data_IF_488105794260
#
_entry.id   IF_488105794260
#
_cell.length_a   1.000
_cell.length_b   1.000
_cell.length_c   1.000
_cell.angle_alpha   90.00
_cell.angle_beta   90.00
_cell.angle_gamma   90.00
#
_symmetry.space_group_name_H-M   'P 1'
#
loop_
_entity.id
_entity.type
_entity.pdbx_description
1 polymer ?
#
# COMPACT_ATOMS: atom_id res chain seq x y z
N UNK A 1 12.13 17.08 -9.26
CA UNK A 1 11.97 15.47 -8.88
C UNK A 1 13.12 16.03 -7.88
N UNK A 2 12.46 14.91 -6.38
CA UNK A 2 13.39 15.15 -5.29
C UNK A 2 14.23 13.60 -5.37
N UNK A 3 15.68 13.54 -4.33
CA UNK A 3 16.23 12.74 -4.24
C UNK A 3 16.11 11.01 -4.39
N UNK A 4 15.33 11.03 -3.15
CA UNK A 4 14.64 10.36 -2.86
C UNK A 4 14.03 9.39 -4.40
N UNK A 5 13.62 10.04 -4.97
CA UNK A 5 12.72 9.56 -6.14
C UNK A 5 13.81 9.43 -7.21
N UNK A 6 14.96 9.88 -7.77
CA UNK A 6 15.89 9.66 -8.26
C UNK A 6 16.56 8.36 -7.60
N UNK A 7 16.65 8.26 -6.63
CA UNK A 7 17.46 6.47 -6.18
C UNK A 7 16.20 5.81 -6.83
N UNK A 8 15.17 5.88 -6.67
CA UNK A 8 13.73 4.99 -6.77
C UNK A 8 13.74 4.62 -7.92
N UNK A 9 13.56 5.58 -8.79
CA UNK A 9 13.54 5.68 -10.54
C UNK A 9 14.66 4.50 -10.68
N UNK A 10 15.97 4.63 -10.37
CA UNK A 10 17.41 4.02 -10.40
C UNK A 10 17.09 2.20 -9.74
N UNK A 11 16.86 2.32 -8.70
CA UNK A 11 16.17 0.93 -8.25
C UNK A 11 15.26 -0.07 -9.07
N UNK A 12 14.43 0.77 -9.60
CA UNK A 12 13.28 0.10 -10.14
C UNK A 12 13.67 -0.04 -11.28
N UNK A 13 14.69 0.76 -12.23
CA UNK A 13 14.98 0.35 -13.45
C UNK A 13 16.17 -1.04 -12.91
N UNK A 14 16.25 -1.13 -12.03
CA UNK A 14 17.17 -2.74 -11.88
C UNK A 14 18.59 -2.35 -12.16
N UNK A 15 19.45 -1.02 -11.32
CA UNK A 15 20.14 -0.07 -11.98
C UNK A 15 21.01 -0.07 -10.26
N UNK A 16 21.74 -0.74 -9.62
CA UNK A 16 23.13 -0.47 -8.78
C UNK A 16 23.26 1.10 -8.34
N UNK A 17 24.24 1.63 -7.44
CA UNK A 17 24.63 2.96 -7.39
C UNK A 17 25.77 3.50 -8.15
N UNK A 18 26.39 1.78 -7.94
CA UNK A 18 27.45 2.18 -8.62
C UNK A 18 27.97 2.84 -10.12
N UNK A 19 26.64 1.24 -10.74
CA UNK A 19 26.60 1.33 -12.68
C UNK A 19 26.09 2.69 -13.17
N UNK A 20 24.95 3.27 -11.88
CA UNK A 20 24.45 4.62 -12.59
C UNK A 20 25.51 5.62 -12.27
N UNK A 21 26.28 5.54 -11.08
CA UNK A 21 27.58 6.41 -11.15
C UNK A 21 28.12 6.86 -12.29
N UNK A 22 28.64 5.59 -12.79
CA UNK A 22 29.48 4.98 -14.07
C UNK A 22 28.67 5.66 -15.33
N UNK A 23 27.49 5.49 -15.41
CA UNK A 23 26.77 5.58 -16.13
C UNK A 23 26.07 7.04 -16.72
N UNK A 24 25.94 7.86 -15.19
CA UNK A 24 25.98 9.53 -15.54
C UNK A 24 27.27 10.05 -14.91
N UNK A 25 28.34 9.49 -15.03
CA UNK A 25 29.66 9.78 -14.85
C UNK A 25 30.09 10.77 -13.29
N UNK A 26 28.75 10.93 -12.38
CA UNK A 26 29.14 11.24 -11.09
C UNK A 26 29.81 10.34 -10.38
N UNK A 27 30.42 10.73 -9.12
CA UNK A 27 30.70 9.81 -7.83
C UNK A 27 29.60 9.00 -7.46
N UNK A 28 29.90 7.79 -6.46
CA UNK A 28 28.66 6.88 -6.16
C UNK A 28 28.25 8.09 -4.82
N UNK A 29 29.75 8.74 -4.36
CA UNK A 29 29.37 9.37 -3.13
C UNK A 29 28.71 10.61 -2.80
N UNK A 30 28.91 11.36 -4.65
CA UNK A 30 27.73 12.33 -5.02
C UNK A 30 26.60 12.16 -5.19
N UNK A 31 26.44 11.04 -5.53
CA UNK A 31 25.06 10.27 -6.02
C UNK A 31 24.43 9.90 -4.65
N UNK A 32 24.77 9.58 -3.78
CA UNK A 32 24.31 8.92 -2.48
C UNK A 32 24.06 10.03 -1.96
N UNK A 33 24.66 11.25 -1.62
CA UNK A 33 24.28 12.11 -0.75
C UNK A 33 23.23 13.08 -1.63
N UNK A 34 22.85 13.32 -2.92
CA UNK A 34 21.65 13.80 -3.70
C UNK A 34 20.35 12.64 -3.03
N UNK A 35 20.66 11.46 -3.21
CA UNK A 35 19.64 10.28 -3.20
C UNK A 35 18.95 10.45 -2.06
N UNK A 36 19.85 10.61 -0.75
CA UNK A 36 19.22 10.78 0.90
C UNK A 36 19.17 12.09 1.04
N UNK A 37 18.81 12.79 0.19
CA UNK A 37 18.39 14.37 0.76
C UNK A 37 19.58 15.17 1.34
N UNK A 38 20.63 14.58 1.57
CA UNK A 38 22.10 15.48 2.60
C UNK A 38 22.39 16.67 1.85
N UNK A 39 21.99 16.93 -0.12
CA UNK A 39 22.35 17.58 -0.65
C UNK A 39 21.23 18.01 -1.78
N UNK A 40 20.74 19.34 -1.83
CA UNK A 40 19.65 19.37 -3.30
C UNK A 40 20.06 19.45 -4.27
N UNK A 41 19.00 17.91 -5.44
CA UNK A 41 19.32 18.05 -6.69
C UNK A 41 19.23 18.63 -7.21
N UNK A 42 20.87 19.18 -7.89
CA UNK A 42 20.80 19.89 -9.06
C UNK A 42 20.48 19.07 -10.61
N UNK A 43 20.31 20.43 -11.25
CA UNK A 43 19.96 20.11 -12.56
C UNK A 43 20.26 19.40 -13.13
N UNK A 44 21.63 19.34 -13.37
CA UNK A 44 22.67 18.16 -14.34
C UNK A 44 22.16 16.68 -13.52
N UNK A 45 22.31 16.75 -12.80
CA UNK A 45 22.19 15.54 -11.83
C UNK A 45 20.58 14.67 -12.83
N UNK A 46 19.23 15.64 -12.32
CA UNK A 46 18.54 15.35 -12.88
C UNK A 46 18.36 14.94 -14.28
N UNK A 47 18.90 15.79 -15.38
CA UNK A 47 19.29 15.63 -16.44
C UNK A 47 19.86 14.03 -16.60
N UNK A 48 21.21 13.76 -16.28
CA UNK A 48 21.78 12.60 -16.02
C UNK A 48 21.44 11.45 -15.92
N UNK A 49 19.94 11.77 -15.23
CA UNK A 49 19.19 10.31 -14.70
C UNK A 49 18.12 10.41 -15.80
N UNK A 50 17.81 11.25 -15.87
CA UNK A 50 16.70 10.90 -17.31
C UNK A 50 17.47 10.68 -18.87
N UNK A 51 18.48 10.87 -18.81
CA UNK A 51 19.56 10.32 -20.12
C UNK A 51 19.87 9.01 -19.93
N UNK A 52 19.72 8.52 -18.50
CA UNK A 52 20.14 7.16 -18.38
C UNK A 52 19.06 6.09 -18.30
N UNK A 53 18.04 6.29 -17.83
CA UNK A 53 16.60 5.89 -16.87
C UNK A 53 15.35 6.12 -18.36
N UNK A 54 15.67 7.29 -19.23
CA UNK A 54 14.19 7.80 -20.56
C UNK A 54 15.20 6.98 -21.82
N UNK A 55 15.88 6.21 -21.53
CA UNK A 55 15.46 4.78 -22.35
C UNK A 55 14.89 3.58 -21.96
N UNK A 56 14.46 3.37 -20.71
CA UNK A 56 13.83 2.45 -20.46
C UNK A 56 12.98 2.40 -21.19
N UNK A 57 11.89 1.34 -21.84
CA UNK A 57 10.77 1.46 -22.37
C UNK A 57 9.41 1.46 -21.64
N UNK A 58 9.61 1.26 -20.58
CA UNK A 58 8.36 1.55 -19.71
C UNK A 58 8.46 2.83 -18.60
N UNK A 59 9.71 3.47 -18.72
CA UNK A 59 9.43 4.10 -17.37
C UNK A 59 10.20 5.90 -18.79
N UNK A 60 9.26 6.29 -19.13
CA UNK A 60 9.17 7.71 -19.87
C UNK A 60 9.57 9.31 -18.81
N UNK A 61 10.52 8.95 -18.03
CA UNK A 61 10.89 10.02 -17.03
C UNK A 61 10.61 11.70 -17.62
N UNK A 62 11.15 11.74 -18.79
CA UNK A 62 10.65 13.36 -19.20
C UNK A 62 9.54 13.23 -19.35
N UNK A 63 8.41 12.48 -19.62
CA UNK A 63 7.24 12.69 -19.87
C UNK A 63 6.44 12.86 -18.34
N UNK A 64 6.82 11.83 -17.48
CA UNK A 64 6.73 11.84 -15.64
C UNK A 64 7.14 13.57 -15.18
N UNK A 65 8.46 14.13 -16.04
CA UNK A 65 8.63 14.86 -15.42
C UNK A 65 8.06 16.40 -16.06
N UNK A 66 7.43 16.21 -17.34
CA UNK A 66 6.81 17.45 -17.97
C UNK A 66 5.62 17.37 -17.35
N UNK A 67 4.63 16.32 -16.82
CA UNK A 67 3.25 16.28 -16.19
C UNK A 67 3.64 16.76 -14.76
N UNK A 68 4.66 16.97 -13.97
CA UNK A 68 5.19 18.11 -13.22
C UNK A 68 4.88 19.75 -13.49
N UNK A 69 5.66 20.00 -14.95
CA UNK A 69 5.93 21.40 -15.14
C UNK A 69 4.67 21.46 -15.94
N UNK A 70 3.34 21.14 -16.29
CA UNK A 70 2.22 20.95 -17.32
C UNK A 70 1.30 20.42 -17.04
N UNK A 71 0.94 20.17 -15.96
CA UNK A 71 -0.67 18.52 -15.66
C UNK A 71 -1.34 18.81 -16.44
N UNK A 72 -1.57 20.04 -17.27
CA UNK A 72 -2.88 20.22 -18.14
C UNK A 72 -2.87 19.29 -19.00
N UNK A 73 -1.79 19.34 -19.67
CA UNK A 73 -1.36 18.83 -20.93
C UNK A 73 -0.77 17.39 -21.81
N UNK A 74 -0.81 16.66 -20.22
CA UNK A 74 -0.06 15.14 -20.03
C UNK A 74 -0.61 14.43 -19.31
N UNK A 75 -2.18 14.31 -18.67
CA UNK A 75 -2.40 13.83 -17.79
C UNK A 75 -2.51 12.52 -17.67
N UNK A 76 -3.54 11.61 -18.99
CA UNK A 76 -3.46 10.45 -18.90
C UNK A 76 -2.26 9.80 -18.77
N UNK A 77 -1.47 10.28 -19.35
CA UNK A 77 -0.51 9.28 -19.79
C UNK A 77 0.90 9.33 -18.77
N UNK A 78 0.73 10.44 -17.84
CA UNK A 78 1.79 11.07 -16.93
C UNK A 78 0.99 9.46 -15.80
N UNK A 79 -0.41 9.19 -15.94
CA UNK A 79 -1.07 8.19 -14.89
C UNK A 79 -0.74 7.11 -15.05
N UNK A 80 -0.57 6.63 -16.06
CA UNK A 80 -0.12 5.64 -16.67
C UNK A 80 1.50 5.02 -16.29
N UNK A 81 2.34 6.08 -16.49
CA UNK A 81 3.67 5.60 -16.01
C UNK A 81 3.83 5.66 -14.27
N UNK A 82 3.22 6.97 -13.65
CA UNK A 82 2.62 6.73 -12.02
C UNK A 82 1.95 5.29 -11.81
N UNK A 83 1.05 4.28 -12.45
CA UNK A 83 0.38 3.29 -12.29
C UNK A 83 1.41 1.70 -12.17
N UNK A 84 2.68 1.97 -13.47
CA UNK A 84 3.57 0.97 -13.39
C UNK A 84 4.83 1.52 -12.13
N UNK A 85 5.23 2.73 -12.10
CA UNK A 85 5.94 2.83 -11.20
C UNK A 85 5.72 2.78 -9.60
N UNK A 86 4.35 2.62 -9.41
CA UNK A 86 3.65 2.02 -7.79
C UNK A 86 3.29 0.69 -7.61
N UNK A 87 2.84 0.51 -8.88
CA UNK A 87 3.28 -1.22 -9.13
C UNK A 87 4.49 -1.98 -8.69
N UNK A 88 5.45 -1.50 -9.35
CA UNK A 88 7.37 -2.26 -8.96
C UNK A 88 7.20 -1.67 -7.61
N UNK A 89 6.83 -0.73 -7.29
CA UNK A 89 7.46 -0.19 -6.23
C UNK A 89 6.59 -1.02 -4.81
N UNK A 90 5.37 -1.31 -4.60
CA UNK A 90 4.68 -2.42 -4.20
C UNK A 90 5.78 -3.68 -4.53
N UNK A 91 5.87 -4.41 -5.41
CA UNK A 91 6.86 -5.54 -5.39
C UNK A 91 8.19 -5.44 -4.96
N UNK A 92 8.87 -4.35 -4.79
CA UNK A 92 10.19 -3.88 -4.47
C UNK A 92 9.68 -4.21 -2.89
N UNK A 93 8.80 -3.33 -2.27
CA UNK A 93 8.63 -3.48 -1.25
C UNK A 93 8.19 -4.89 -0.35
N UNK A 94 7.54 -5.84 -1.13
CA UNK A 94 7.68 -7.30 -0.43
C UNK A 94 8.85 -7.79 -0.58
N UNK A 95 9.96 -7.68 -1.44
CA UNK A 95 11.35 -8.47 -1.19
C UNK A 95 11.74 -7.38 -0.25
N UNK A 96 12.05 -6.46 0.05
CA UNK A 96 12.91 -5.56 0.92
C UNK A 96 12.75 -4.29 2.32
N UNK A 97 11.59 -4.37 2.09
CA UNK A 97 10.21 -4.47 3.39
C UNK A 97 10.39 -2.50 2.99
N UNK A 98 9.28 -2.18 3.90
CA UNK A 98 8.55 -0.69 3.77
C UNK A 98 9.48 0.36 4.21
N UNK A 99 10.62 0.28 5.10
CA UNK A 99 10.93 1.40 5.57
C UNK A 99 11.79 1.85 4.28
N UNK A 100 12.76 0.89 3.06
CA UNK A 100 13.49 1.53 2.18
C UNK A 100 12.75 1.63 1.26
N UNK A 101 11.59 1.63 1.05
CA UNK A 101 10.37 2.12 -0.35
C UNK A 101 9.50 3.54 0.51
N UNK A 102 9.70 3.87 1.42
CA UNK A 102 8.78 4.51 1.96
C UNK A 102 9.43 6.40 1.87
N UNK A 103 10.34 6.51 1.47
CA UNK A 103 11.15 8.16 0.93
C UNK A 103 10.81 7.84 -1.00
N UNK A 104 10.79 6.76 -1.28
CA UNK A 104 10.12 6.61 -2.36
C UNK A 104 9.07 7.55 -2.68
N UNK A 105 8.00 6.54 -1.92
CA UNK A 105 6.48 6.94 -1.86
C UNK A 105 6.05 8.28 -1.58
N UNK A 106 6.79 8.99 -1.14
CA UNK A 106 6.62 10.37 -0.39
C UNK A 106 6.77 11.23 -1.57
N UNK A 107 8.11 11.06 -2.56
CA UNK A 107 8.00 11.67 -3.48
C UNK A 107 6.72 11.38 -4.61
N UNK A 108 6.98 10.28 -5.14
CA UNK A 108 5.41 9.97 -5.99
C UNK A 108 4.21 10.59 -5.50
N UNK A 109 3.80 10.57 -4.33
CA UNK A 109 2.62 11.23 -3.83
C UNK A 109 3.01 13.19 -3.94
N UNK A 110 3.87 13.13 -3.91
CA UNK A 110 4.09 14.82 -4.36
C UNK A 110 3.72 14.95 -5.77
N UNK A 111 4.52 14.07 -6.60
CA UNK A 111 4.21 14.16 -7.79
C UNK A 111 2.50 13.79 -8.54
N UNK A 112 2.43 12.54 -8.13
CA UNK A 112 0.59 12.38 -8.16
C UNK A 112 -0.34 13.69 -7.53
N UNK A 113 0.16 14.03 -7.01
CA UNK A 113 -0.78 15.16 -6.39
C UNK A 113 -0.93 16.48 -7.22
N UNK A 114 0.19 16.91 -7.74
CA UNK A 114 0.37 17.75 -8.91
C UNK A 114 -0.81 17.31 -10.16
N UNK A 115 -1.08 15.92 -10.26
CA UNK A 115 -1.99 15.98 -11.56
C UNK A 115 -3.25 15.96 -11.14
N UNK A 116 -3.59 16.06 -10.05
CA UNK A 116 -4.91 16.31 -9.84
C UNK A 116 -6.05 17.07 -10.30
N UNK A 117 -5.77 18.59 -10.85
CA UNK A 117 -5.84 19.30 -11.44
C UNK A 117 -6.58 18.88 -12.91
N UNK A 118 -5.57 17.87 -13.60
CA UNK A 118 -5.70 17.40 -14.48
C UNK A 118 -6.29 16.08 -14.77
N UNK A 119 -7.13 15.62 -13.82
CA UNK A 119 -7.85 14.22 -13.35
C UNK A 119 -7.06 13.03 -13.42
N UNK A 120 -6.00 13.29 -12.72
CA UNK A 120 -5.36 12.15 -11.65
C UNK A 120 -5.15 12.43 -10.28
N UNK A 121 -6.75 12.86 -9.68
CA UNK A 121 -7.27 12.37 -8.80
C UNK A 121 -7.48 10.59 -8.04
N UNK A 122 -7.49 9.81 -9.10
CA UNK A 122 -7.55 8.62 -8.25
C UNK A 122 -6.23 8.21 -8.39
N UNK A 123 -5.17 8.60 -9.37
CA UNK A 123 -3.72 8.20 -9.17
C UNK A 123 -3.25 8.76 -7.86
N UNK A 124 -3.68 9.61 -7.21
CA UNK A 124 -3.45 10.65 -6.41
C UNK A 124 -3.88 9.76 -4.93
N UNK A 125 -5.25 9.79 -4.83
CA UNK A 125 -5.88 8.92 -3.51
C UNK A 125 -4.76 7.21 -3.75
N UNK A 126 -4.57 6.54 -4.71
CA UNK A 126 -4.05 5.54 -4.30
C UNK A 126 -2.73 5.40 -3.95
N UNK A 127 -1.75 6.20 -4.41
CA UNK A 127 -0.29 6.91 -3.90
C UNK A 127 -0.14 6.98 -2.30
N UNK A 128 -1.27 8.46 -2.11
CA UNK A 128 -1.77 8.04 -1.23
C UNK A 128 -2.11 7.16 0.27
N UNK A 129 -2.82 6.48 -0.05
CA UNK A 129 -3.67 5.29 0.30
C UNK A 129 -2.06 4.26 0.69
N UNK A 130 -1.03 3.84 -0.62
CA UNK A 130 -0.31 3.34 -0.01
C UNK A 130 0.82 3.66 0.63
N UNK A 131 1.30 5.30 0.46
CA UNK A 131 2.00 6.05 1.60
C UNK A 131 1.19 5.78 2.86
N UNK A 132 0.15 5.73 2.90
CA UNK A 132 -0.46 5.86 4.29
C UNK A 132 0.28 4.54 5.20
N UNK A 133 -0.21 3.82 4.46
CA UNK A 133 0.37 2.05 5.19
C UNK A 133 2.08 2.32 5.24
N UNK A 134 2.53 2.75 4.58
CA UNK A 134 3.98 2.31 4.95
C UNK A 134 4.49 3.14 5.61
N UNK A 135 3.61 4.55 5.96
CA UNK A 135 4.03 5.39 7.62
C UNK A 135 3.65 4.43 8.54
N UNK A 136 2.39 3.54 8.31
CA UNK A 136 1.54 2.97 9.54
C UNK A 136 2.75 1.63 10.12
N UNK A 137 3.22 1.20 8.62
CA UNK A 137 3.69 0.11 9.18
C UNK A 137 5.33 0.66 10.14
N UNK A 138 5.70 1.71 9.12
CA UNK A 138 6.70 2.59 9.84
C UNK A 138 6.90 2.96 11.43
N UNK A 139 5.43 2.82 12.38
CA UNK A 139 4.89 3.51 13.32
C UNK A 139 4.98 5.07 13.39
N UNK A 140 4.65 5.35 12.24
CA UNK A 140 4.57 7.23 11.84
C UNK A 140 3.19 7.28 12.36
N UNK A 141 2.34 6.98 13.07
CA UNK A 141 0.52 7.06 12.51
C UNK A 141 0.25 8.18 12.49
N UNK A 142 0.92 9.67 13.02
CA UNK A 142 0.40 10.59 12.43
C UNK A 142 0.56 11.23 11.01
N UNK A 143 1.61 10.54 10.63
CA UNK A 143 1.83 10.38 8.83
C UNK A 143 0.88 9.85 8.08
N UNK A 144 0.25 8.47 9.21
CA UNK A 144 -0.08 7.45 8.24
C UNK A 144 -1.49 8.02 8.14
N UNK A 145 -2.50 8.93 9.36
CA UNK A 145 -3.57 8.98 9.89
C UNK A 145 -3.48 10.02 8.85
N UNK A 146 -3.09 11.34 8.77
CA UNK A 146 -2.98 12.14 7.28
C UNK A 146 -2.81 11.84 6.09
N UNK A 147 -2.04 10.91 5.47
CA UNK A 147 -2.10 10.55 4.26
C UNK A 147 -2.87 9.51 4.02
N UNK A 148 -3.96 8.52 4.73
CA UNK A 148 -4.61 8.34 4.35
C UNK A 148 -6.20 9.02 4.59
N UNK A 149 -6.71 9.98 5.18
CA UNK A 149 -7.45 11.19 5.24
C UNK A 149 -7.37 11.85 3.89
N UNK A 150 -6.16 11.96 3.50
CA UNK A 150 -5.98 12.96 1.92
C UNK A 150 -6.35 11.86 0.74
N UNK A 151 -6.00 10.65 0.91
CA UNK A 151 -6.33 9.58 0.22
C UNK A 151 -7.87 8.95 -0.02
N UNK A 152 -8.74 9.34 1.02
CA UNK A 152 -10.11 8.80 1.31
C UNK A 152 -10.74 9.67 0.81
N UNK A 153 -10.54 11.25 0.69
CA UNK A 153 -10.87 12.25 0.05
C UNK A 153 -10.49 12.96 -1.10
N UNK A 154 -9.28 11.97 -1.62
CA UNK A 154 -9.20 12.13 -3.07
C UNK A 154 -9.41 10.80 -3.86
N UNK A 155 -10.02 9.90 -3.10
CA UNK A 155 -10.78 9.21 -3.42
C UNK A 155 -12.12 9.16 -4.11
N UNK A 156 -12.55 10.18 -2.81
CA UNK A 156 -14.28 10.30 -3.20
C UNK A 156 -14.18 11.34 -3.99
N UNK A 157 -13.45 12.05 -4.07
CA UNK A 157 -13.36 13.44 -5.35
C UNK A 157 -13.26 12.85 -6.78
N UNK A 158 -12.39 11.43 -6.67
CA UNK A 158 -12.49 10.71 -7.61
C UNK A 158 -13.54 9.67 -8.39
N UNK A 159 -14.61 10.02 -7.18
CA UNK A 159 -15.57 8.39 -7.75
C UNK A 159 -15.58 7.35 -7.61
N UNK A 160 -14.21 7.20 -7.60
CA UNK A 160 -13.53 5.45 -7.47
C UNK A 160 -14.24 4.66 -5.97
N UNK A 161 -15.07 4.29 -5.69
CA UNK A 161 -15.58 3.60 -4.15
C UNK A 161 -14.03 2.68 -3.93
N UNK A 162 -13.76 2.14 -4.81
CA UNK A 162 -12.60 1.02 -4.03
C UNK A 162 -11.45 2.04 -3.42
N UNK A 163 -10.91 3.08 -4.17
CA UNK A 163 -10.03 3.75 -3.83
C UNK A 163 -10.52 4.20 -2.28
N UNK A 164 -11.70 5.24 -2.27
CA UNK A 164 -12.38 5.81 -1.16
C UNK A 164 -12.53 4.78 -0.15
N UNK A 165 -12.67 3.91 0.24
CA UNK A 165 -13.05 2.70 0.74
C UNK A 165 -12.00 2.01 1.21
N UNK A 166 -10.78 1.83 0.45
CA UNK A 166 -10.00 1.02 0.76
C UNK A 166 -8.43 2.13 1.80
N UNK A 167 -9.21 3.25 1.28
CA UNK A 167 -8.39 4.76 2.14
C UNK A 167 -8.66 4.53 3.83
N UNK A 168 -10.38 4.26 3.57
CA UNK A 168 -11.05 4.12 5.08
C UNK A 168 -10.64 2.76 5.75
N UNK A 169 -10.59 1.52 5.02
CA UNK A 169 -10.19 1.03 5.56
C UNK A 169 -8.85 1.01 6.50
N UNK A 170 -7.46 1.21 5.92
CA UNK A 170 -6.37 1.41 6.90
C UNK A 170 -6.46 2.71 7.29
N UNK A 171 -7.33 3.59 7.55
CA UNK A 171 -7.65 4.19 8.49
C UNK A 171 -8.22 3.97 9.48
N UNK A 172 -9.22 3.03 9.44
CA UNK A 172 -9.78 2.34 10.78
C UNK A 172 -8.11 1.54 11.24
N UNK A 173 -7.65 0.56 10.83
CA UNK A 173 -6.43 0.46 11.24
C UNK A 173 -5.49 1.14 12.20
N UNK A 174 -5.31 2.17 11.63
CA UNK A 174 -4.05 3.36 11.89
C UNK A 174 -5.00 3.74 13.45
N UNK A 175 -6.04 4.18 13.30
CA UNK A 175 -6.90 4.34 14.45
C UNK A 175 -6.97 3.22 15.42
N UNK A 176 -6.94 2.01 15.52
CA UNK A 176 -7.05 1.29 16.06
C UNK A 176 -5.24 1.04 16.95
N UNK A 177 -4.19 0.85 15.74
CA UNK A 177 -2.84 0.97 16.34
C UNK A 177 -2.56 2.68 17.45
N UNK A 178 -3.29 3.60 17.32
CA UNK A 178 -3.19 4.18 18.11
C UNK A 178 -3.92 4.57 19.40
N UNK A 179 -4.63 3.28 19.68
CA UNK A 179 -5.25 3.05 20.65
C UNK A 179 -7.15 3.76 20.57
N UNK A 180 -7.66 4.27 19.37
CA UNK A 180 -8.59 4.81 19.32
C UNK A 180 -9.68 3.68 18.64
N UNK A 181 -9.96 2.79 19.49
CA UNK A 181 -10.83 1.68 18.89
C UNK A 181 -11.89 1.70 18.50
N UNK A 182 -12.96 2.89 19.32
CA UNK A 182 -14.01 3.52 18.74
C UNK A 182 -14.55 3.85 17.27
N UNK A 183 -13.56 4.78 17.26
CA UNK A 183 -13.03 5.26 15.95
C UNK A 183 -12.77 4.44 14.98
N UNK A 184 -11.91 3.11 15.41
CA UNK A 184 -11.61 2.21 14.19
C UNK A 184 -12.47 1.20 14.21
N UNK A 185 -13.63 1.06 14.93
CA UNK A 185 -15.14 0.29 14.77
C UNK A 185 -16.08 1.45 13.88
N UNK A 186 -15.87 2.67 13.83
CA UNK A 186 -16.88 3.70 13.53
C UNK A 186 -16.29 3.87 11.42
N UNK A 187 -14.90 3.96 11.58
CA UNK A 187 -14.51 3.90 10.22
C UNK A 187 -14.44 2.74 9.62
N UNK A 188 -14.39 1.47 10.41
CA UNK A 188 -14.57 0.15 9.41
C UNK A 188 -15.83 -0.33 9.52
N UNK A 189 -16.74 0.56 10.24
CA UNK A 189 -18.10 0.06 9.32
C UNK A 189 -18.55 1.02 8.20
N UNK A 190 -18.34 1.93 8.18
CA UNK A 190 -17.98 2.95 7.16
C UNK A 190 -17.95 2.68 5.72
N UNK A 191 -16.47 2.11 6.04
CA UNK A 191 -16.10 1.07 4.63
C UNK A 191 -16.68 -0.12 4.21
N UNK A 192 -17.57 -1.01 4.89
CA UNK A 192 -18.28 -1.52 4.53
C UNK A 192 -19.46 -1.53 3.57
N UNK A 193 -20.08 -0.15 3.87
CA UNK A 193 -20.92 0.65 3.23
C UNK A 193 -20.61 1.68 2.15
N UNK A 194 -19.24 1.40 1.99
CA UNK A 194 -19.41 2.16 0.87
C UNK A 194 -19.32 1.85 -0.66
N UNK A 195 -20.64 2.63 -1.50
CA UNK A 195 -21.18 2.26 -2.62
C UNK A 195 -20.06 2.19 -4.10
N UNK A 196 -19.92 0.89 -4.60
CA UNK A 196 -19.48 0.75 -5.80
C UNK A 196 -17.87 0.40 -5.75
N UNK A 197 -17.77 -0.22 -4.13
CA UNK A 197 -16.68 -0.51 -3.58
C UNK A 197 -16.12 -2.22 -4.40
N UNK A 198 -15.18 -2.48 -4.97
CA UNK A 198 -15.15 -3.86 -5.13
C UNK A 198 -15.78 -4.57 -4.03
N UNK A 199 -16.06 -5.28 -3.90
CA UNK A 199 -16.88 -6.41 -3.37
C UNK A 199 -15.99 -7.16 -2.05
N UNK A 200 -14.72 -7.65 -2.39
CA UNK A 200 -13.72 -8.13 -1.72
C UNK A 200 -13.02 -7.51 -0.84
N UNK A 201 -13.07 -5.74 -0.87
CA UNK A 201 -12.84 -4.71 0.27
C UNK A 201 -13.31 -5.30 1.07
N UNK A 202 -14.70 -4.90 1.29
CA UNK A 202 -15.81 -4.75 1.67
C UNK A 202 -15.91 -6.33 3.04
N UNK A 203 -15.00 -7.02 2.39
CA UNK A 203 -15.30 -8.83 2.54
C UNK A 203 -13.96 -8.58 4.02
N UNK A 204 -12.99 -7.90 3.46
CA UNK A 204 -11.73 -7.95 4.27
C UNK A 204 -12.34 -7.15 5.56
N UNK A 205 -13.06 -5.72 5.40
CA UNK A 205 -13.10 -5.10 6.51
C UNK A 205 -14.25 -5.82 7.80
N UNK A 206 -14.94 -6.84 7.10
CA UNK A 206 -15.34 -7.38 7.90
C UNK A 206 -15.04 -8.45 8.66
N UNK A 207 -14.05 -8.89 8.19
CA UNK A 207 -12.64 -9.82 9.30
C UNK A 207 -12.38 -8.52 9.68
N UNK A 208 -11.71 -7.05 9.60
CA UNK A 208 -11.40 -6.52 10.56
C UNK A 208 -12.42 -5.83 11.54
N UNK A 209 -13.72 -6.02 11.12
CA UNK A 209 -14.67 -5.79 12.21
C UNK A 209 -14.97 -6.54 13.53
N UNK A 210 -14.55 -8.43 12.56
CA UNK A 210 -14.72 -9.25 13.77
C UNK A 210 -13.54 -9.42 14.97
N UNK A 211 -11.95 -9.09 13.94
CA UNK A 211 -10.97 -8.68 14.61
C UNK A 211 -11.40 -7.26 15.91
N UNK A 212 -11.63 -6.23 15.96
CA UNK A 212 -11.87 -4.86 16.45
C UNK A 212 -12.41 -5.57 17.60
N UNK A 213 -13.40 -6.23 17.25
CA UNK A 213 -14.61 -6.81 18.36
C UNK A 213 -13.97 -7.77 18.97
N UNK A 214 -13.22 -8.81 19.09
CA UNK A 214 -12.66 -9.87 19.30
C UNK A 214 -11.49 -9.16 20.31
N UNK A 215 -10.85 -7.85 19.92
CA UNK A 215 -9.96 -7.58 20.95
C UNK A 215 -10.94 -6.18 21.67
N UNK A 216 -11.72 -5.64 21.83
CA UNK A 216 -12.53 -5.09 22.33
C UNK A 216 -13.25 -6.09 24.10
N UNK A 217 -13.11 -7.47 23.63
CA UNK A 217 -13.28 -8.61 24.56
C UNK A 217 -15.47 -9.24 24.30
N UNK A 218 -15.83 -8.50 23.13
CA UNK A 218 -17.19 -9.06 23.00
C UNK A 218 -17.42 -10.08 21.67
N UNK A 219 -16.55 -11.02 22.39
CA UNK A 219 -16.53 -12.41 22.29
C UNK A 219 -17.88 -12.99 20.83
N UNK A 220 -19.14 -12.56 21.58
CA UNK A 220 -20.65 -12.52 20.81
C UNK A 220 -20.76 -11.73 19.54
N UNK A 221 -20.30 -10.97 19.16
CA UNK A 221 -20.17 -9.62 18.59
C UNK A 221 -19.14 -9.84 17.35
N UNK A 222 -18.24 -10.51 18.04
CA UNK A 222 -16.93 -10.95 17.61
C UNK A 222 -17.32 -12.48 16.34
N UNK A 223 -17.45 -13.51 17.09
CA UNK A 223 -17.87 -14.55 16.57
C UNK A 223 -19.52 -14.28 15.45
N UNK A 224 -20.15 -13.81 15.86
CA UNK A 224 -21.38 -13.02 14.53
C UNK A 224 -20.80 -12.53 13.43
N UNK A 225 -19.71 -11.34 13.49
CA UNK A 225 -19.18 -10.45 12.37
C UNK A 225 -18.24 -11.54 11.57
N UNK A 226 -17.30 -12.54 12.62
CA UNK A 226 -16.51 -13.58 11.51
C UNK A 226 -17.23 -14.32 10.84
N UNK A 227 -18.53 -14.94 11.07
CA UNK A 227 -19.54 -15.90 10.28
C UNK A 227 -20.10 -14.59 9.11
N UNK A 228 -20.11 -13.29 9.33
CA UNK A 228 -20.55 -12.58 8.16
C UNK A 228 -19.59 -12.16 7.09
N UNK A 229 -18.11 -11.87 7.87
CA UNK A 229 -16.99 -11.80 7.21
C UNK A 229 -16.65 -13.32 5.92
N UNK A 230 -17.00 -14.50 6.71
CA UNK A 230 -16.73 -15.61 6.31
C UNK A 230 -17.91 -15.48 4.60
N UNK A 231 -19.36 -15.69 4.97
CA UNK A 231 -19.75 -15.23 4.11
C UNK A 231 -19.45 -14.00 3.08
N UNK A 232 -18.98 -13.11 3.30
CA UNK A 232 -18.80 -12.20 2.48
C UNK A 232 -17.45 -12.43 1.36
N UNK A 233 -16.64 -13.25 2.21
CA UNK A 233 -15.45 -13.85 1.08
C UNK A 233 -15.79 -14.75 0.07
N UNK A 234 -16.78 -15.85 0.47
CA UNK A 234 -17.41 -16.75 -0.49
C UNK A 234 -18.07 -16.24 -1.38
N UNK A 235 -18.60 -15.19 -1.65
CA UNK A 235 -19.16 -13.65 -2.19
C UNK A 235 -17.70 -13.73 -3.61
N UNK A 236 -17.01 -13.90 -2.92
CA UNK A 236 -15.91 -13.05 -3.90
C UNK A 236 -14.76 -14.03 -4.58
N UNK A 237 -15.01 -15.30 -4.45
CA UNK A 237 -14.75 -16.60 -5.24
C UNK A 237 -14.66 -16.01 -6.77
N UNK A 238 -13.53 -16.25 -7.65
CA UNK A 238 -13.41 -16.54 -8.56
C UNK A 238 -13.55 -14.81 -9.27
N UNK A 239 -13.43 -13.90 -8.01
CA UNK A 239 -13.22 -12.80 -8.65
C UNK A 239 -11.84 -12.08 -8.73
N UNK A 240 -11.32 -11.40 -9.57
CA UNK A 240 -10.21 -10.74 -9.53
C UNK A 240 -10.07 -9.56 -9.12
N UNK A 241 -8.97 -9.81 -7.54
CA UNK A 241 -8.59 -8.41 -6.73
C UNK A 241 -8.42 -6.82 -7.64
N UNK A 242 -8.90 -5.84 -6.89
CA UNK A 242 -8.52 -4.70 -7.66
C UNK A 242 -6.65 -4.57 -7.46
N UNK A 243 -5.64 -3.63 -8.34
CA UNK A 243 -4.76 -3.74 -8.34
C UNK A 243 -4.40 -3.48 -7.09
N UNK A 244 -4.70 -2.43 -6.23
CA UNK A 244 -4.26 -1.96 -5.05
C UNK A 244 -4.45 -3.04 -4.11
N UNK A 245 -5.66 -4.03 -4.05
CA UNK A 245 -5.52 -5.36 -2.81
C UNK A 245 -5.31 -6.65 -3.52
N UNK A 246 -4.32 -6.49 -4.05
CA UNK A 246 -4.13 -7.63 -5.31
C UNK A 246 -3.68 -8.83 -4.46
N UNK A 247 -3.44 -8.96 -3.22
CA UNK A 247 -3.58 -9.95 -1.95
C UNK A 247 -4.28 -10.37 -1.23
N UNK A 248 -5.77 -9.53 -1.48
CA UNK A 248 -7.01 -10.28 -0.92
C UNK A 248 -7.56 -11.57 -1.87
N UNK A 249 -6.93 -13.12 -1.44
CA UNK A 249 -6.67 -14.30 -2.44
C UNK A 249 -7.50 -14.82 -1.56
N UNK A 250 -8.15 -16.02 -1.67
CA UNK A 250 -8.60 -17.24 -0.83
C UNK A 250 -7.81 -17.69 0.14
N UNK A 251 -6.77 -17.54 0.51
CA UNK A 251 -5.50 -18.15 1.34
C UNK A 251 -5.66 -16.94 2.45
N UNK A 252 -5.71 -15.70 1.73
CA UNK A 252 -5.50 -14.80 2.93
C UNK A 252 -6.90 -14.56 4.34
N UNK A 253 -7.97 -14.95 3.22
CA UNK A 253 -9.39 -15.35 4.42
C UNK A 253 -8.94 -16.43 5.57
N UNK A 254 -7.48 -17.55 5.03
CA UNK A 254 -8.19 -18.65 6.44
C UNK A 254 -7.00 -17.72 7.17
N UNK A 255 -6.03 -17.13 6.97
CA UNK A 255 -5.21 -16.09 8.03
C UNK A 255 -5.93 -15.29 8.76
N UNK A 256 -6.92 -14.66 8.34
CA UNK A 256 -7.90 -13.41 8.57
C UNK A 256 -8.84 -14.37 9.88
N UNK A 257 -9.43 -15.58 9.32
CA UNK A 257 -9.96 -16.33 10.65
C UNK A 257 -9.07 -16.62 11.60
N UNK A 258 -7.71 -16.85 11.48
CA UNK A 258 -6.61 -17.49 12.52
C UNK A 258 -6.77 -16.22 13.51
N UNK A 259 -6.08 -15.12 12.84
CA UNK A 259 -6.15 -13.98 13.67
C UNK A 259 -7.41 -13.59 14.59
N UNK A 260 -8.34 -13.65 14.23
CA UNK A 260 -9.68 -13.12 15.37
C UNK A 260 -9.98 -14.31 16.09
N UNK A 261 -10.08 -15.66 15.68
CA UNK A 261 -9.97 -16.94 16.33
C UNK A 261 -8.74 -16.87 17.89
N UNK A 262 -7.44 -16.61 17.68
CA UNK A 262 -6.29 -16.45 18.86
C UNK A 262 -7.26 -15.01 19.37
N UNK A 263 -7.30 -13.90 19.05
CA UNK A 263 -8.11 -13.24 20.27
C UNK A 263 -9.33 -13.41 20.46
N UNK A 264 -9.79 -14.33 20.19
CA UNK A 264 -10.97 -15.04 20.93
C UNK A 264 -10.46 -16.23 22.07
N UNK A 265 -9.10 -16.40 22.08
CA UNK A 265 -8.54 -17.49 23.13
C UNK A 265 -8.69 -19.31 22.37
N UNK A 266 -8.83 -18.97 20.84
CA UNK A 266 -9.48 -20.38 20.26
C UNK A 266 -7.95 -20.73 19.46
N UNK A 267 -7.40 -21.00 20.17
CA UNK A 267 -5.70 -21.18 19.60
C UNK A 267 -5.92 -21.96 18.54
N UNK A 268 -5.86 -23.12 19.02
CA UNK A 268 -5.67 -24.81 18.53
C UNK A 268 -6.52 -24.44 17.16
N UNK A 269 -7.74 -23.81 17.06
CA UNK A 269 -8.49 -23.88 15.71
C UNK A 269 -8.15 -22.33 15.04
N UNK A 270 -7.47 -21.27 15.74
CA UNK A 270 -6.66 -20.50 14.91
C UNK A 270 -5.42 -21.20 14.29
N UNK A 271 -4.48 -21.63 14.84
CA UNK A 271 -3.66 -22.47 14.42
C UNK A 271 -3.92 -22.98 12.97
N UNK A 272 -5.46 -23.90 13.06
CA UNK A 272 -5.46 -24.90 11.95
C UNK A 272 -6.24 -23.90 10.68
N UNK A 273 -6.45 -23.12 11.14
CA UNK A 273 -7.28 -21.57 9.92
C UNK A 273 -6.01 -21.29 9.30
N UNK A 274 -5.13 -20.76 9.91
CA UNK A 274 -4.22 -19.90 9.65
C UNK A 274 -3.26 -20.98 8.66
N UNK A 275 -3.14 -22.36 8.84
CA UNK A 275 -2.32 -23.52 8.24
C UNK A 275 -2.91 -23.59 6.99
N UNK A 276 -4.58 -24.05 6.95
CA UNK A 276 -4.74 -24.40 5.70
C UNK A 276 -4.95 -23.06 4.82
N UNK A 277 -4.94 -22.18 5.34
CA UNK A 277 -4.63 -20.61 4.83
C UNK A 277 -3.45 -20.62 4.10
N UNK A 278 -2.66 -20.67 4.54
CA UNK A 278 -1.04 -20.65 3.87
C UNK A 278 -0.97 -21.57 3.04
N UNK A 279 -1.68 -22.71 3.62
CA UNK A 279 -1.05 -23.62 2.45
C UNK A 279 -1.92 -23.74 0.80
N UNK A 280 -2.82 -22.57 0.77
CA UNK A 280 -3.36 -22.17 -0.44
C UNK A 280 -2.95 -20.93 -0.93
N UNK A 281 -2.15 -20.07 -0.28
CA UNK A 281 -1.73 -19.13 -0.76
C UNK A 281 -0.79 -19.18 -1.75
N UNK A 282 -0.95 -18.26 -2.93
CA UNK A 282 0.32 -17.87 -3.86
C UNK A 282 1.47 -18.07 -3.07
N UNK A 283 2.44 -18.94 -3.69
CA UNK A 283 3.87 -18.45 -3.58
C UNK A 283 5.00 -17.50 -3.11
N UNK A 284 4.49 -16.25 -4.15
CA UNK A 284 4.91 -15.32 -3.84
C UNK A 284 4.62 -14.88 -2.72
N UNK A 285 3.30 -15.05 -2.00
CA UNK A 285 2.87 -14.01 -0.82
C UNK A 285 3.13 -15.06 0.61
N UNK A 286 3.84 -16.37 0.36
CA UNK A 286 4.19 -16.82 1.29
C UNK A 286 5.24 -16.60 2.12
N UNK A 287 5.83 -15.51 1.63
CA UNK A 287 7.23 -14.93 2.24
C UNK A 287 7.16 -13.79 1.99
N UNK A 288 5.66 -12.96 2.31
CA UNK A 288 5.68 -11.66 2.66
C UNK A 288 5.69 -11.06 3.81
N UNK A 289 6.27 -10.03 4.14
CA UNK A 289 6.59 -9.28 5.54
C UNK A 289 5.15 -9.64 6.47
N UNK A 290 4.03 -8.42 5.64
CA UNK A 290 2.45 -9.55 6.37
C UNK A 290 2.80 -10.24 6.35
N UNK A 291 2.71 -11.39 5.96
CA UNK A 291 2.33 -12.59 6.26
C UNK A 291 2.69 -13.07 7.64
N UNK A 292 4.02 -12.92 7.75
CA UNK A 292 4.76 -13.42 9.29
C UNK A 292 4.39 -12.20 10.29
N UNK A 293 3.87 -10.90 9.90
CA UNK A 293 3.72 -10.19 11.15
C UNK A 293 1.95 -10.80 11.76
N UNK A 294 1.14 -11.29 10.81
CA UNK A 294 -0.13 -11.98 10.70
C UNK A 294 0.39 -13.22 11.39
N UNK A 295 0.58 -13.95 11.04
CA UNK A 295 1.13 -15.38 11.71
C UNK A 295 1.81 -15.57 13.11
N UNK A 296 2.85 -14.66 13.24
CA UNK A 296 2.85 -14.17 14.46
C UNK A 296 2.13 -13.53 15.73
N UNK A 297 1.18 -13.05 15.67
CA UNK A 297 0.25 -12.76 16.24
C UNK A 297 -1.05 -13.70 16.85
N UNK A 298 -1.13 -14.83 15.77
CA UNK A 298 -1.82 -15.76 15.82
C UNK A 298 -1.00 -16.82 16.56
N UNK A 299 0.36 -17.15 16.69
CA UNK A 299 1.06 -18.06 17.57
C UNK A 299 2.29 -17.07 17.33
N UNK A 300 2.89 -16.55 18.40
CA UNK A 300 4.59 -16.29 18.57
C UNK A 300 5.66 -17.36 18.45
N UNK A 301 5.36 -18.85 18.30
CA UNK A 301 6.16 -19.98 18.29
C UNK A 301 6.00 -20.42 16.22
N UNK A 302 5.10 -19.51 15.63
CA UNK A 302 4.99 -20.16 14.41
C UNK A 302 6.49 -19.85 13.72
N UNK A 303 6.67 -21.33 12.88
CA UNK A 303 8.12 -20.94 12.26
C UNK A 303 7.34 -21.78 10.57
#
# INVERSE_FOLDING_TARGET
MTGPLLRELRVVAGIGLRKMAARTHFSPSYLSQIENEKRPVPIDVVRAYREVLGNDPVLDVDRLAAAISEPASVGSSATEDLAVILERTRHLEDQVGAVLVTPAIRGIDTVARALVPAGGAAMASEVACYRGWLEHVGGHYTLADKALTDAAKLGEASGDGSLFEHALSFLAYTAWHRGDLARALDVTDAAIHVPGAHPVLPAYDRYQQAELLAAEGDAHRAVRALHKADRAAELTDGLEPPRHGYWYVEGFWGVQRGVVLALLGRQAEAVREASAGVAVLPAEFQRAEWLEIMLHRIDPEWS
#
